data_IF_592088390091
#
_entry.id   IF_592088390091
#
_cell.length_a   1.000
_cell.length_b   1.000
_cell.length_c   1.000
_cell.angle_alpha   90.00
_cell.angle_beta   90.00
_cell.angle_gamma   90.00
#
_symmetry.space_group_name_H-M   'P 1'
#
loop_
_entity.id
_entity.type
_entity.pdbx_description
1 polymer ?
#
# COMPACT_ATOMS: atom_id res chain seq x y z
N UNK A 1 36.77 34.58 -11.42
CA UNK A 1 35.54 33.68 -10.53
C UNK A 1 34.71 35.05 -9.95
N UNK A 2 33.42 35.75 -10.69
CA UNK A 2 32.82 37.20 -9.99
C UNK A 2 31.63 35.84 -9.27
N UNK A 3 31.21 36.55 -7.83
CA UNK A 3 30.83 36.42 -6.74
C UNK A 3 29.61 36.22 -7.63
N UNK A 4 28.43 35.83 -7.28
CA UNK A 4 26.79 35.50 -7.96
C UNK A 4 26.47 36.67 -6.71
N UNK A 5 25.88 37.72 -7.02
CA UNK A 5 25.00 38.77 -5.99
C UNK A 5 24.44 37.80 -5.02
N UNK A 6 23.91 38.02 -3.98
CA UNK A 6 23.19 37.44 -2.91
C UNK A 6 21.74 38.00 -3.37
N UNK A 7 21.63 38.93 -3.97
CA UNK A 7 20.36 38.99 -4.45
C UNK A 7 19.34 37.54 -5.42
N UNK A 8 20.14 37.39 -6.27
CA UNK A 8 19.95 36.28 -7.96
C UNK A 8 20.09 34.94 -6.89
N UNK A 9 20.72 34.73 -5.51
CA UNK A 9 20.57 33.44 -4.84
C UNK A 9 19.46 33.30 -4.19
N UNK A 10 19.05 34.51 -3.69
CA UNK A 10 17.86 34.36 -3.06
C UNK A 10 16.44 34.48 -3.91
N UNK A 11 16.65 35.04 -5.08
CA UNK A 11 15.59 34.79 -5.77
C UNK A 11 15.24 33.42 -6.21
N UNK A 12 16.67 32.77 -7.16
CA UNK A 12 16.89 31.29 -7.07
C UNK A 12 15.78 30.24 -6.43
N UNK A 13 15.67 30.98 -5.06
CA UNK A 13 15.56 29.83 -4.01
C UNK A 13 14.07 30.28 -3.40
N UNK A 14 13.13 31.42 -3.62
CA UNK A 14 11.90 31.56 -3.54
C UNK A 14 11.55 30.77 -4.11
N UNK A 15 10.36 29.70 -3.92
CA UNK A 15 9.31 28.92 -4.46
C UNK A 15 7.89 30.03 -3.63
N UNK A 16 7.26 30.44 -4.12
CA UNK A 16 6.01 30.79 -3.67
C UNK A 16 5.21 29.78 -4.17
N UNK A 17 4.50 29.33 -2.86
CA UNK A 17 3.62 28.79 -3.05
C UNK A 17 2.56 29.06 -2.16
N UNK A 18 0.95 29.08 -3.33
CA UNK A 18 -0.14 29.34 -2.49
C UNK A 18 -0.81 28.61 -1.17
N UNK A 19 -0.50 27.39 -0.82
CA UNK A 19 -0.63 26.47 0.16
C UNK A 19 0.83 25.72 0.23
N UNK A 20 1.06 25.93 1.28
CA UNK A 20 1.80 24.41 2.02
C UNK A 20 1.00 23.59 3.28
N UNK A 21 1.20 22.48 2.80
CA UNK A 21 0.64 21.38 3.79
C UNK A 21 1.73 20.76 4.67
N UNK A 22 1.67 20.33 5.69
CA UNK A 22 2.65 19.82 6.97
C UNK A 22 2.19 18.23 7.18
N UNK A 23 2.78 17.60 6.72
CA UNK A 23 2.70 16.18 6.63
C UNK A 23 1.25 15.07 5.76
N UNK A 24 2.35 14.30 5.42
CA UNK A 24 1.68 13.37 4.14
C UNK A 24 0.78 12.40 4.36
N UNK A 25 0.01 12.18 5.64
CA UNK A 25 -0.74 11.96 5.88
C UNK A 25 -2.09 11.61 4.68
N UNK A 26 -3.06 10.82 5.06
CA UNK A 26 -4.36 10.63 4.37
C UNK A 26 -4.93 12.18 4.33
N UNK A 27 -5.15 13.17 5.72
CA UNK A 27 -5.61 14.31 5.52
C UNK A 27 -5.00 14.91 4.74
N UNK A 28 -3.48 15.35 4.74
CA UNK A 28 -2.74 16.40 4.04
C UNK A 28 -2.70 15.96 2.23
N UNK A 29 -2.54 14.75 2.17
CA UNK A 29 -2.52 14.58 0.73
C UNK A 29 -3.70 14.59 0.05
N UNK A 30 -5.18 14.57 0.79
CA UNK A 30 -6.53 15.01 0.43
C UNK A 30 -6.38 16.45 0.01
N UNK A 31 -5.90 17.23 0.79
CA UNK A 31 -6.11 18.34 0.79
C UNK A 31 -5.12 18.84 -0.21
N UNK A 32 -3.56 18.83 -0.35
CA UNK A 32 -2.88 19.01 -1.08
C UNK A 32 -3.38 18.62 -2.86
N UNK A 33 -4.40 17.54 -3.35
CA UNK A 33 -4.16 16.97 -4.30
C UNK A 33 -6.10 18.50 -4.47
N UNK A 34 -6.43 18.49 -3.53
CA UNK A 34 -7.90 19.04 -4.23
C UNK A 34 -7.40 20.48 -3.94
N UNK A 35 -6.34 21.10 -3.46
CA UNK A 35 -5.75 22.21 -4.11
C UNK A 35 -5.07 22.42 -5.28
N UNK A 36 -4.53 21.65 -5.48
CA UNK A 36 -3.72 21.07 -6.83
C UNK A 36 -4.58 21.01 -8.12
N UNK A 37 -6.25 20.90 -7.80
CA UNK A 37 -6.82 20.54 -8.91
C UNK A 37 -7.69 22.31 -9.14
N UNK A 38 -7.96 22.39 -8.12
CA UNK A 38 -7.85 24.14 -7.96
C UNK A 38 -7.10 25.31 -8.72
N UNK A 39 -6.11 24.78 -9.35
CA UNK A 39 -4.53 25.34 -9.80
C UNK A 39 -3.91 25.98 -8.89
N UNK A 40 -4.05 25.84 -7.30
CA UNK A 40 -3.04 26.21 -6.27
C UNK A 40 -1.36 25.69 -6.95
N UNK A 41 -0.01 26.38 -6.44
CA UNK A 41 0.89 25.59 -6.77
C UNK A 41 1.21 25.48 -4.55
N UNK A 42 1.28 24.25 -5.20
CA UNK A 42 0.77 23.28 -3.31
C UNK A 42 2.62 22.95 -3.18
N UNK A 43 3.22 22.86 -1.59
CA UNK A 43 4.02 22.39 -1.20
C UNK A 43 3.67 21.69 -0.36
N UNK A 44 4.36 20.12 -0.22
CA UNK A 44 3.80 18.73 0.90
C UNK A 44 5.24 18.46 1.28
N UNK A 45 5.33 19.06 2.98
CA UNK A 45 6.21 18.69 4.03
C UNK A 45 6.01 17.29 4.40
N UNK A 46 6.96 16.50 4.38
CA UNK A 46 6.92 14.96 4.88
C UNK A 46 8.22 14.69 4.82
N UNK A 47 8.80 14.40 6.31
CA UNK A 47 9.99 13.84 6.44
C UNK A 47 10.02 12.27 5.99
N UNK A 48 9.53 11.28 6.54
CA UNK A 48 8.78 10.16 6.32
C UNK A 48 8.32 9.56 4.89
N UNK A 49 7.47 8.01 5.35
CA UNK A 49 6.83 7.82 4.61
C UNK A 49 4.97 8.50 4.07
N UNK A 50 5.24 8.11 2.65
CA UNK A 50 3.47 8.84 2.05
C UNK A 50 2.61 8.41 2.86
N UNK A 51 1.54 8.66 3.07
CA UNK A 51 0.28 8.00 3.71
C UNK A 51 -0.19 8.17 5.29
N UNK A 52 1.12 8.13 5.91
CA UNK A 52 0.81 8.69 7.38
C UNK A 52 0.59 7.37 8.12
N UNK A 53 0.18 7.45 9.06
CA UNK A 53 -0.13 6.44 10.01
C UNK A 53 -1.05 4.95 9.17
N UNK A 54 -1.78 5.19 8.52
CA UNK A 54 -2.82 4.85 7.94
C UNK A 54 -2.10 3.99 6.91
N UNK A 55 -1.41 4.34 6.48
CA UNK A 55 -0.59 3.44 5.18
C UNK A 55 0.56 2.71 5.54
N UNK A 56 0.98 3.02 6.57
CA UNK A 56 2.27 2.47 7.00
C UNK A 56 2.48 1.52 8.45
N UNK A 57 1.24 1.99 8.99
CA UNK A 57 0.94 1.27 10.15
C UNK A 57 -0.06 1.15 11.14
N UNK A 58 -1.46 1.57 10.13
CA UNK A 58 -2.61 1.29 10.68
C UNK A 58 -3.72 0.66 9.70
N UNK A 59 -4.47 1.09 8.77
CA UNK A 59 -5.06 0.86 7.84
C UNK A 59 -5.22 -0.15 7.27
N UNK A 60 -4.41 0.14 6.54
CA UNK A 60 -3.42 -0.81 5.23
C UNK A 60 -3.09 -2.08 5.65
N UNK A 61 -2.27 -2.31 6.57
CA UNK A 61 -1.49 -3.62 7.16
C UNK A 61 -2.72 -4.20 8.06
N UNK A 62 -3.24 -3.57 8.85
CA UNK A 62 -4.71 -4.38 9.63
C UNK A 62 -5.79 -4.60 8.77
N UNK A 63 -5.89 -4.59 7.45
CA UNK A 63 -7.02 -5.39 6.61
C UNK A 63 -6.18 -6.02 5.81
N UNK A 64 -4.60 -5.84 5.54
CA UNK A 64 -4.25 -7.13 5.05
C UNK A 64 -3.96 -8.45 5.70
N UNK A 65 -3.58 -8.00 6.84
CA UNK A 65 -4.28 -9.13 8.17
C UNK A 65 -5.15 -9.50 8.93
N UNK A 66 -6.57 -8.50 8.38
CA UNK A 66 -8.16 -9.19 8.49
C UNK A 66 -8.10 -9.95 7.74
N UNK A 67 -7.93 -9.82 6.00
CA UNK A 67 -7.69 -10.41 4.93
C UNK A 67 -7.18 -11.86 5.01
N UNK A 68 -6.10 -12.11 5.62
CA UNK A 68 -5.13 -13.19 5.74
C UNK A 68 -5.85 -14.57 6.56
N UNK A 69 -6.57 -13.84 8.36
CA UNK A 69 -6.92 -14.43 8.49
C UNK A 69 -8.51 -14.96 8.64
N UNK A 70 -9.26 -13.86 7.42
CA UNK A 70 -10.75 -14.56 7.16
C UNK A 70 -10.59 -15.70 6.06
N UNK A 71 -9.41 -15.71 4.97
CA UNK A 71 -8.74 -16.80 4.09
C UNK A 71 -8.76 -18.12 4.73
N UNK A 72 -8.07 -17.97 6.18
CA UNK A 72 -7.25 -19.04 6.84
C UNK A 72 -8.68 -19.53 7.65
N UNK A 73 -9.90 -18.89 7.74
CA UNK A 73 -10.83 -19.53 8.64
C UNK A 73 -11.37 -20.21 7.41
N UNK A 74 -12.07 -19.36 6.10
CA UNK A 74 -12.64 -20.05 5.02
C UNK A 74 -11.83 -21.28 4.76
N UNK A 75 -10.82 -21.56 4.97
CA UNK A 75 -9.83 -22.89 4.15
C UNK A 75 -10.23 -24.04 5.27
N UNK A 76 -10.38 -23.70 6.49
CA UNK A 76 -10.47 -24.68 7.18
C UNK A 76 -11.99 -25.69 7.16
N UNK A 77 -13.04 -24.58 6.26
CA UNK A 77 -14.60 -25.05 6.32
C UNK A 77 -14.51 -24.94 5.32
N UNK A 78 -13.70 -25.12 3.87
CA UNK A 78 -13.87 -25.57 2.56
C UNK A 78 -14.13 -27.08 2.22
N UNK A 79 -13.50 -27.81 3.13
CA UNK A 79 -13.55 -29.46 2.70
C UNK A 79 -15.00 -29.80 3.55
N UNK A 80 -15.93 -29.04 4.15
CA UNK A 80 -17.39 -29.42 4.46
C UNK A 80 -17.94 -28.52 3.44
N UNK A 81 -18.18 -27.78 2.40
CA UNK A 81 -18.16 -27.28 1.23
C UNK A 81 -17.78 -28.25 -0.03
N UNK A 82 -17.34 -28.99 -0.18
CA UNK A 82 -17.06 -30.10 -1.07
C UNK A 82 -16.14 -29.54 -1.65
N UNK A 83 -14.97 -28.90 -1.14
CA UNK A 83 -13.54 -28.72 -2.05
C UNK A 83 -12.28 -29.54 -1.89
N UNK A 84 -12.12 -29.98 -2.89
CA UNK A 84 -10.85 -31.30 -2.39
C UNK A 84 -9.33 -30.49 -3.36
N UNK A 85 -8.65 -30.97 -2.30
CA UNK A 85 -7.22 -30.33 -3.20
C UNK A 85 -7.03 -31.37 -4.54
N UNK A 86 -6.00 -30.25 -5.54
CA UNK A 86 -5.78 -31.49 -6.68
C UNK A 86 -4.88 -32.55 -6.58
N UNK A 87 -3.91 -32.92 -5.77
CA UNK A 87 -3.46 -33.66 -5.22
C UNK A 87 -4.51 -34.97 -4.40
N UNK A 88 -5.53 -34.66 -4.60
CA UNK A 88 -6.64 -35.90 -4.18
C UNK A 88 -7.08 -36.29 -5.26
N UNK A 89 -7.04 -35.72 -6.54
CA UNK A 89 -7.44 -36.15 -7.71
C UNK A 89 -6.79 -37.06 -8.65
N UNK A 90 -4.95 -36.51 -8.69
CA UNK A 90 -4.32 -37.82 -8.77
C UNK A 90 -4.33 -39.17 -8.34
N UNK A 91 -4.67 -39.56 -7.53
CA UNK A 91 -5.03 -40.63 -6.35
C UNK A 91 -6.22 -41.54 -7.16
N UNK A 92 -6.84 -41.26 -7.81
CA UNK A 92 -8.33 -41.51 -8.49
C UNK A 92 -8.25 -42.35 -9.46
N UNK A 93 -6.81 -42.74 -10.08
CA UNK A 93 -7.23 -43.93 -11.11
C UNK A 93 -7.08 -45.41 -10.73
N UNK A 94 -8.93 -45.63 -11.04
CA UNK A 94 -8.84 -47.15 -10.79
C UNK A 94 -10.06 -47.52 -9.27
N UNK A 95 -11.58 -47.28 -9.37
CA UNK A 95 -11.97 -48.25 -9.49
C UNK A 95 -13.54 -47.09 -9.49
N UNK A 96 -14.51 -46.97 -10.34
CA UNK A 96 -15.70 -46.73 -10.43
C UNK A 96 -17.16 -47.48 -9.74
N UNK A 97 -17.08 -47.22 -8.09
CA UNK A 97 -17.94 -47.66 -7.39
C UNK A 97 -17.87 -47.26 -5.94
N UNK A 98 -16.76 -46.79 -5.41
CA UNK A 98 -16.87 -46.19 -4.02
C UNK A 98 -17.11 -44.58 -4.10
N UNK A 99 -17.85 -43.99 -3.37
CA UNK A 99 -18.90 -42.44 -3.19
C UNK A 99 -17.02 -42.23 -1.86
N UNK A 100 -16.01 -41.19 -2.99
CA UNK A 100 -14.95 -41.29 -2.72
C UNK A 100 -15.27 -40.12 -0.95
N UNK A 101 -14.52 -40.42 -0.36
CA UNK A 101 -14.65 -39.54 0.85
C UNK A 101 -13.76 -38.29 0.44
N UNK A 102 -13.98 -37.47 1.13
CA UNK A 102 -13.54 -35.77 0.57
C UNK A 102 -12.28 -35.85 1.28
N UNK A 103 -11.38 -35.95 0.56
CA UNK A 103 -9.33 -35.73 1.62
C UNK A 103 -10.03 -34.30 1.71
N UNK A 104 -9.79 -33.80 2.83
CA UNK A 104 -9.82 -32.61 3.41
C UNK A 104 -8.95 -31.75 3.03
N UNK A 105 -9.06 -30.47 2.50
CA UNK A 105 -7.95 -29.38 2.34
C UNK A 105 -6.58 -29.71 3.70
N UNK A 106 -5.77 -29.91 3.21
CA UNK A 106 -4.59 -29.76 4.39
C UNK A 106 -4.58 -28.69 4.99
N UNK A 107 -4.60 -28.63 6.72
CA UNK A 107 -4.79 -27.49 7.53
C UNK A 107 -3.75 -25.98 7.15
N UNK A 108 -4.03 -24.89 6.40
CA UNK A 108 -3.62 -23.90 5.50
C UNK A 108 -3.33 -23.71 7.01
N UNK A 109 -1.34 -23.57 7.15
CA UNK A 109 -1.03 -22.61 8.12
C UNK A 109 -0.28 -21.29 7.14
N UNK A 110 -0.35 -20.15 7.87
CA UNK A 110 0.05 -19.14 7.09
C UNK A 110 1.55 -18.87 7.55
N UNK A 111 2.38 -18.58 6.46
CA UNK A 111 3.68 -18.33 6.78
C UNK A 111 3.83 -16.72 7.03
N UNK A 112 3.99 -16.83 8.09
CA UNK A 112 4.15 -15.42 8.44
C UNK A 112 5.52 -14.43 7.72
N UNK A 113 6.33 -15.05 7.31
CA UNK A 113 7.79 -14.33 6.92
C UNK A 113 7.06 -14.02 5.42
N UNK A 114 6.32 -14.79 5.20
CA UNK A 114 5.75 -14.69 3.71
C UNK A 114 4.79 -13.46 3.63
N UNK A 115 3.78 -13.65 4.73
CA UNK A 115 2.72 -12.82 4.50
C UNK A 115 3.08 -11.28 4.57
N UNK A 116 4.16 -11.22 5.63
CA UNK A 116 4.89 -9.96 6.04
C UNK A 116 6.08 -9.46 4.77
N UNK A 117 6.67 -10.59 4.11
CA UNK A 117 7.08 -10.01 2.26
C UNK A 117 5.77 -9.09 1.70
N UNK A 118 4.49 -9.85 1.50
CA UNK A 118 3.59 -9.52 0.82
C UNK A 118 2.82 -7.86 1.49
N UNK A 119 2.39 -8.01 2.11
CA UNK A 119 2.46 -6.76 2.83
C UNK A 119 3.32 -5.63 2.40
N UNK A 120 4.07 -5.85 3.16
CA UNK A 120 5.20 -4.77 2.86
C UNK A 120 5.05 -4.49 1.41
N UNK A 121 5.15 -5.66 0.32
CA UNK A 121 5.35 -4.87 -0.95
C UNK A 121 4.02 -4.18 -1.38
N UNK A 122 2.71 -4.43 -1.45
CA UNK A 122 1.59 -3.57 -1.35
C UNK A 122 1.86 -2.09 -0.61
N UNK A 123 2.76 -1.95 0.80
CA UNK A 123 2.61 -0.56 1.12
C UNK A 123 3.54 0.20 -0.18
N UNK A 124 4.44 -0.45 -0.47
CA UNK A 124 5.90 -0.11 -1.16
C UNK A 124 4.77 0.24 -2.71
N UNK A 125 3.80 -0.66 -3.26
CA UNK A 125 3.33 0.08 -4.09
C UNK A 125 2.19 1.33 -3.85
N UNK A 126 1.45 1.63 -3.24
CA UNK A 126 0.98 2.69 -2.97
C UNK A 126 1.63 4.04 -2.25
N UNK A 127 3.13 3.29 -1.48
CA UNK A 127 3.91 5.18 -1.69
C UNK A 127 4.29 5.52 -3.58
N UNK A 128 4.60 4.15 -4.02
CA UNK A 128 5.08 4.74 -5.70
C UNK A 128 3.26 4.80 -6.47
N UNK A 129 2.56 4.61 -5.86
CA UNK A 129 1.43 5.87 -6.72
C UNK A 129 1.25 6.85 -6.05
N UNK A 130 1.45 6.95 -4.37
CA UNK A 130 1.30 8.74 -4.53
C UNK A 130 2.66 9.64 -4.87
N UNK A 131 3.66 9.28 -4.89
CA UNK A 131 4.41 9.26 -5.62
C UNK A 131 4.49 10.61 -6.77
N UNK A 132 3.73 9.42 -7.97
CA UNK A 132 3.91 9.57 -9.07
C UNK A 132 2.61 10.65 -9.36
N UNK A 133 1.27 9.73 -8.45
CA UNK A 133 0.43 11.28 -8.65
C UNK A 133 0.38 13.01 -8.12
N UNK A 134 1.77 13.00 -6.95
CA UNK A 134 1.92 14.57 -6.92
C UNK A 134 2.63 14.70 -7.75
N UNK A 135 3.83 13.85 -8.43
CA UNK A 135 4.38 14.61 -9.14
C UNK A 135 3.59 14.96 -10.23
N UNK A 136 2.33 14.34 -10.96
CA UNK A 136 1.77 14.66 -12.28
C UNK A 136 0.87 15.57 -11.84
N UNK A 137 0.55 15.71 -10.77
CA UNK A 137 -0.23 17.48 -10.41
C UNK A 137 0.54 18.33 -9.89
N UNK A 138 1.76 18.34 -10.26
CA UNK A 138 2.97 19.46 -9.88
C UNK A 138 2.84 20.10 -8.04
N UNK A 139 2.82 18.91 -7.61
CA UNK A 139 2.86 19.30 -6.17
C UNK A 139 4.31 18.92 -5.73
N UNK A 140 5.24 20.28 -5.26
CA UNK A 140 6.34 19.88 -4.58
C UNK A 140 6.44 19.50 -3.23
N UNK A 141 7.01 18.35 -3.24
CA UNK A 141 7.22 16.77 -1.82
C UNK A 141 8.43 17.52 -1.27
N UNK A 142 8.55 18.27 -0.39
CA UNK A 142 9.86 18.75 0.86
C UNK A 142 10.22 17.56 2.28
N UNK A 143 11.55 16.95 1.79
CA UNK A 143 11.53 15.94 2.85
C UNK A 143 11.51 16.81 4.04
N UNK A 144 11.22 17.44 4.69
CA UNK A 144 11.18 17.91 5.73
C UNK A 144 10.50 18.02 6.97
N UNK A 145 10.61 18.30 8.14
CA UNK A 145 9.42 18.58 9.31
C UNK A 145 9.01 20.48 9.24
N UNK A 146 8.02 20.46 9.60
CA UNK A 146 7.37 22.32 9.16
C UNK A 146 7.71 22.57 10.75
#
# INVERSE_FOLDING_TARGET
MTPVPRDTRNALMRRDFDLVVIGGGFGGLAGAFRAAEHGARVALLEPGALGGTCVNAGCVPKKAMWLAAELGRRLCIAGDLGFVSAQAEQGRHGDEGEAATPVPLPAARLDWPTFLVHRQRYISAIHGIYARRLDDAGIAVIPSRG
#
